data_IF_371171870984
#
_entry.id   IF_371171870984
#
_cell.length_a   1.000
_cell.length_b   1.000
_cell.length_c   1.000
_cell.angle_alpha   90.00
_cell.angle_beta   90.00
_cell.angle_gamma   90.00
#
_symmetry.space_group_name_H-M   'P 1'
#
loop_
_entity.id
_entity.type
_entity.pdbx_description
1 polymer ?
#
# COMPACT_ATOMS: atom_id res chain seq x y z
N UNK A 1 51.66 6.62 59.95
CA UNK A 1 50.49 5.70 59.66
C UNK A 1 49.93 6.11 58.78
N UNK A 2 50.08 5.08 57.37
CA UNK A 2 49.40 5.49 56.66
C UNK A 2 48.02 4.84 56.57
N UNK A 3 47.20 5.55 56.34
CA UNK A 3 45.91 5.03 56.26
C UNK A 3 45.09 4.68 54.65
N UNK A 4 45.60 3.69 53.71
CA UNK A 4 44.83 3.94 52.53
C UNK A 4 43.39 3.20 52.72
N UNK A 5 42.63 4.12 52.19
CA UNK A 5 41.40 3.63 51.92
C UNK A 5 40.97 3.53 50.18
N UNK A 6 41.17 1.80 49.93
CA UNK A 6 40.43 1.80 48.47
C UNK A 6 39.48 1.93 48.49
N UNK A 7 38.86 2.99 47.41
CA UNK A 7 37.27 3.05 46.53
C UNK A 7 37.25 1.81 45.42
N UNK A 8 37.06 0.46 45.65
CA UNK A 8 36.55 -0.26 44.65
C UNK A 8 35.94 0.55 43.73
N UNK A 9 36.29 0.67 42.46
CA UNK A 9 35.97 1.01 41.19
C UNK A 9 34.94 -0.75 40.71
N UNK A 10 33.80 -0.74 40.11
CA UNK A 10 33.17 -1.75 39.56
C UNK A 10 34.14 -1.76 38.19
N UNK A 11 34.60 -3.09 38.01
CA UNK A 11 34.81 -2.91 36.46
C UNK A 11 33.65 -3.42 35.15
N UNK A 12 33.47 -2.24 35.01
CA UNK A 12 32.80 -2.93 33.72
C UNK A 12 33.42 -3.66 32.27
N UNK A 13 32.99 -4.12 32.61
CA UNK A 13 33.66 -5.29 31.64
C UNK A 13 32.62 -4.78 30.40
N UNK A 14 33.69 -4.39 29.54
CA UNK A 14 33.29 -3.81 27.76
C UNK A 14 32.89 -5.45 26.95
N UNK A 15 32.01 -6.12 27.17
CA UNK A 15 31.33 -6.58 26.25
C UNK A 15 32.16 -6.45 24.87
N UNK A 16 32.96 -6.57 24.13
CA UNK A 16 33.29 -6.21 22.49
C UNK A 16 31.73 -6.66 21.52
N UNK A 17 31.45 -5.26 21.29
CA UNK A 17 30.13 -5.53 20.42
C UNK A 17 31.21 -5.22 18.92
N UNK A 18 30.51 -6.38 18.09
CA UNK A 18 30.99 -5.84 16.51
C UNK A 18 29.26 -6.45 15.85
N UNK A 19 29.15 -5.19 15.53
CA UNK A 19 27.75 -5.33 14.66
C UNK A 19 27.84 -5.25 13.18
N UNK A 20 27.29 -6.74 12.49
CA UNK A 20 26.51 -6.63 12.07
C UNK A 20 25.47 -7.57 11.37
N UNK A 21 24.50 -7.02 11.40
CA UNK A 21 22.90 -7.44 10.96
C UNK A 21 22.04 -8.27 12.27
N UNK A 22 21.60 -7.27 13.34
CA UNK A 22 20.52 -7.13 14.35
C UNK A 22 20.92 -8.94 15.33
N UNK A 23 22.02 -9.52 14.87
CA UNK A 23 21.86 -10.76 16.02
C UNK A 23 23.55 -10.28 17.03
N UNK A 24 23.58 -10.24 17.69
CA UNK A 24 24.82 -10.04 18.87
C UNK A 24 24.84 -11.63 19.05
N UNK A 25 26.21 -12.10 19.00
CA UNK A 25 26.10 -13.55 19.10
C UNK A 25 26.94 -13.60 21.02
N UNK A 26 26.49 -13.84 21.81
CA UNK A 26 26.93 -13.81 23.25
C UNK A 26 27.68 -14.95 23.11
N UNK A 27 29.03 -14.38 23.80
CA UNK A 27 30.21 -15.78 23.79
C UNK A 27 29.53 -16.73 25.09
N UNK A 28 28.73 -16.09 26.31
CA UNK A 28 28.55 -17.13 27.44
C UNK A 28 27.94 -18.15 27.11
N UNK A 29 26.55 -17.93 25.59
CA UNK A 29 25.68 -19.00 25.73
C UNK A 29 26.05 -20.41 24.76
N UNK A 30 27.38 -19.78 24.78
CA UNK A 30 28.75 -20.97 23.82
C UNK A 30 29.40 -21.62 24.90
N UNK A 31 29.66 -21.26 26.49
CA UNK A 31 30.44 -22.04 27.38
C UNK A 31 31.07 -23.20 27.05
N UNK A 32 30.33 -24.22 26.56
CA UNK A 32 30.53 -25.52 26.34
C UNK A 32 31.94 -25.69 25.50
N UNK A 33 31.61 -25.30 24.38
CA UNK A 33 32.17 -25.07 23.00
C UNK A 33 33.71 -24.22 23.45
N UNK A 34 34.04 -22.82 24.49
CA UNK A 34 34.67 -22.30 24.53
C UNK A 34 36.05 -23.17 25.82
N UNK A 35 35.63 -24.34 26.34
CA UNK A 35 36.50 -24.91 27.19
C UNK A 35 37.79 -25.10 27.03
N UNK A 36 38.64 -24.60 26.50
CA UNK A 36 39.67 -24.22 26.38
C UNK A 36 40.69 -25.36 25.44
N UNK A 37 39.84 -26.06 24.68
CA UNK A 37 40.28 -27.25 23.98
C UNK A 37 41.17 -26.94 22.63
N UNK A 38 40.26 -25.79 22.43
CA UNK A 38 40.56 -25.44 21.17
C UNK A 38 41.67 -23.52 21.55
N UNK A 39 42.66 -23.18 20.45
CA UNK A 39 43.13 -22.16 20.49
C UNK A 39 42.43 -20.78 21.04
N UNK A 40 43.14 -19.84 21.81
CA UNK A 40 42.20 -18.51 22.30
C UNK A 40 41.62 -17.87 21.02
N UNK A 41 40.20 -17.52 21.06
CA UNK A 41 39.02 -17.19 20.67
C UNK A 41 38.93 -17.88 19.35
N UNK A 42 39.19 -19.29 19.60
CA UNK A 42 38.25 -20.41 18.92
C UNK A 42 36.90 -21.39 19.12
N UNK A 43 35.77 -21.74 18.37
CA UNK A 43 34.91 -22.59 18.58
C UNK A 43 35.60 -23.99 18.28
N UNK A 44 34.91 -24.49 19.56
CA UNK A 44 35.06 -26.33 19.26
C UNK A 44 33.85 -27.17 18.71
N UNK A 45 33.86 -27.62 17.51
CA UNK A 45 32.43 -27.89 16.79
C UNK A 45 31.90 -29.05 17.63
N UNK A 46 32.75 -29.84 18.53
CA UNK A 46 32.20 -31.02 19.01
C UNK A 46 32.64 -31.50 20.56
N UNK A 47 32.27 -30.87 21.06
CA UNK A 47 33.35 -30.72 22.71
C UNK A 47 32.99 -31.94 23.75
N UNK A 48 32.03 -32.77 23.09
CA UNK A 48 32.11 -34.18 23.66
C UNK A 48 32.81 -35.21 22.63
N UNK A 49 33.36 -34.44 21.93
CA UNK A 49 34.51 -36.07 20.63
C UNK A 49 35.99 -35.96 21.48
N UNK A 50 36.99 -37.11 21.21
CA UNK A 50 37.87 -37.07 21.55
C UNK A 50 39.04 -36.54 20.47
N UNK A 51 38.83 -35.94 19.05
CA UNK A 51 38.82 -35.54 18.05
C UNK A 51 38.48 -33.99 18.53
N UNK A 52 39.51 -33.49 18.31
CA UNK A 52 39.13 -31.58 17.91
C UNK A 52 39.24 -30.91 16.73
N UNK A 53 37.88 -30.09 16.44
CA UNK A 53 37.91 -29.55 15.18
C UNK A 53 37.53 -27.68 15.84
N UNK A 54 38.44 -27.00 15.29
CA UNK A 54 38.18 -25.69 15.69
C UNK A 54 38.06 -24.77 14.76
N UNK A 55 37.11 -23.44 14.93
CA UNK A 55 36.55 -22.79 13.97
C UNK A 55 36.73 -21.10 14.37
N UNK A 56 37.47 -20.24 13.85
CA UNK A 56 37.25 -19.03 14.44
C UNK A 56 35.49 -18.79 15.16
N UNK A 57 36.03 -17.80 16.20
CA UNK A 57 34.50 -17.80 17.08
C UNK A 57 33.70 -16.75 15.58
N UNK A 58 34.26 -16.18 15.11
CA UNK A 58 33.83 -15.40 14.31
C UNK A 58 33.02 -15.84 13.03
N UNK A 59 32.63 -17.30 12.95
CA UNK A 59 31.78 -17.69 11.94
C UNK A 59 30.33 -18.42 12.24
N UNK A 60 31.01 -18.50 13.85
CA UNK A 60 30.06 -18.85 14.37
C UNK A 60 28.27 -17.98 14.22
N UNK A 61 27.11 -18.60 13.89
CA UNK A 61 26.44 -18.54 13.41
C UNK A 61 26.36 -17.52 12.57
N UNK A 62 27.34 -17.18 11.41
CA UNK A 62 27.07 -16.44 10.15
C UNK A 62 26.64 -16.99 8.83
N UNK A 63 25.75 -17.71 9.37
CA UNK A 63 24.74 -18.93 8.17
C UNK A 63 25.55 -19.90 7.36
N UNK A 64 26.84 -19.82 7.41
CA UNK A 64 27.68 -21.10 6.83
C UNK A 64 27.95 -22.12 7.24
N UNK A 65 27.87 -23.45 7.04
CA UNK A 65 28.49 -24.89 8.22
C UNK A 65 30.03 -24.61 7.96
N UNK A 66 30.66 -24.28 9.01
CA UNK A 66 32.17 -24.50 9.01
C UNK A 66 32.37 -25.67 9.80
N UNK A 67 31.58 -26.01 10.89
CA UNK A 67 31.63 -27.27 11.77
C UNK A 67 31.05 -28.63 10.72
N UNK A 68 31.87 -29.46 10.49
CA UNK A 68 31.36 -30.70 10.32
C UNK A 68 30.15 -31.77 10.70
N UNK A 69 30.00 -31.06 11.72
CA UNK A 69 28.33 -31.10 11.97
C UNK A 69 27.59 -30.30 12.44
N UNK A 70 27.72 -29.10 12.05
CA UNK A 70 26.53 -27.60 11.95
C UNK A 70 26.38 -27.58 13.22
N UNK A 71 27.00 -27.58 14.19
CA UNK A 71 27.06 -27.15 15.36
C UNK A 71 27.41 -25.27 15.99
N UNK A 72 28.59 -24.93 14.75
CA UNK A 72 28.55 -23.12 14.24
C UNK A 72 27.00 -22.51 14.34
N UNK A 73 26.26 -23.14 13.61
CA UNK A 73 24.93 -22.57 13.44
C UNK A 73 23.85 -22.93 14.34
N UNK A 74 23.97 -23.76 15.34
CA UNK A 74 23.14 -24.03 16.32
C UNK A 74 22.89 -22.88 17.45
N UNK A 75 21.71 -22.39 18.32
CA UNK A 75 21.62 -21.34 19.16
C UNK A 75 22.49 -22.24 20.46
N UNK A 76 22.71 -21.07 21.15
CA UNK A 76 23.94 -21.70 22.69
C UNK A 76 22.55 -21.54 24.00
N UNK A 77 23.27 -21.91 24.59
CA UNK A 77 22.58 -22.14 26.08
C UNK A 77 21.68 -21.42 26.10
N UNK A 78 20.14 -22.17 26.68
CA UNK A 78 18.92 -20.98 26.67
C UNK A 78 18.29 -21.03 25.71
N UNK A 79 18.79 -20.73 24.25
CA UNK A 79 18.29 -20.51 23.16
C UNK A 79 17.41 -21.80 22.35
N UNK A 80 16.29 -21.35 21.40
CA UNK A 80 15.77 -21.83 20.02
C UNK A 80 15.84 -20.88 19.48
N UNK A 81 16.47 -21.99 18.39
CA UNK A 81 16.13 -21.22 16.51
C UNK A 81 14.49 -21.21 16.62
N UNK A 82 14.42 -20.45 15.65
CA UNK A 82 13.09 -19.70 15.00
C UNK A 82 13.35 -19.03 13.59
N UNK A 83 12.04 -18.74 12.85
CA UNK A 83 12.53 -17.98 11.69
C UNK A 83 13.03 -18.28 10.49
N UNK A 84 12.95 -19.58 10.10
CA UNK A 84 14.21 -20.83 9.66
C UNK A 84 13.84 -20.34 7.99
N UNK A 85 12.82 -20.01 7.70
CA UNK A 85 11.83 -20.53 6.14
C UNK A 85 10.95 -19.35 5.68
N UNK A 86 11.44 -18.01 6.24
CA UNK A 86 10.51 -16.68 5.67
C UNK A 86 11.27 -16.66 4.27
N UNK A 87 9.96 -16.79 3.37
CA UNK A 87 10.54 -16.39 2.06
C UNK A 87 10.63 -14.69 2.08
N UNK A 88 11.74 -14.28 1.64
CA UNK A 88 12.21 -13.09 1.39
C UNK A 88 12.65 -13.96 0.02
N UNK A 89 12.74 -12.80 -0.80
CA UNK A 89 13.32 -13.10 -2.47
C UNK A 89 14.92 -13.57 -2.31
N UNK A 90 15.33 -13.52 -1.43
CA UNK A 90 16.70 -13.40 -1.37
C UNK A 90 17.94 -14.10 -0.39
N UNK A 91 16.91 -15.43 -0.86
CA UNK A 91 17.79 -16.73 -0.78
C UNK A 91 17.77 -17.29 0.65
N UNK A 92 17.44 -18.88 0.82
CA UNK A 92 17.48 -19.53 1.98
C UNK A 92 18.86 -19.20 2.97
N UNK A 93 18.63 -18.13 3.71
CA UNK A 93 19.09 -17.78 5.56
C UNK A 93 19.03 -19.48 6.35
N UNK A 94 19.80 -20.31 6.17
CA UNK A 94 19.84 -21.65 7.05
C UNK A 94 19.91 -21.64 8.21
N UNK A 95 19.83 -20.45 8.64
CA UNK A 95 20.36 -19.63 10.05
C UNK A 95 19.68 -18.82 10.64
N UNK A 96 18.20 -19.52 10.87
CA UNK A 96 16.91 -18.85 11.64
C UNK A 96 17.77 -17.86 13.11
N UNK A 97 16.78 -17.17 13.62
CA UNK A 97 16.89 -16.31 14.51
C UNK A 97 17.09 -17.19 16.21
N UNK A 98 17.90 -16.85 17.22
CA UNK A 98 18.49 -17.31 18.21
C UNK A 98 17.30 -16.60 19.13
N UNK A 99 16.80 -16.90 19.59
CA UNK A 99 16.09 -16.04 20.97
C UNK A 99 15.78 -16.97 22.21
N UNK A 100 16.09 -16.72 23.67
CA UNK A 100 16.02 -16.88 24.44
C UNK A 100 14.47 -17.81 24.24
N UNK A 101 14.48 -18.94 24.98
CA UNK A 101 13.69 -20.03 25.34
C UNK A 101 11.83 -19.50 25.81
N UNK A 102 12.18 -18.67 27.28
CA UNK A 102 11.16 -17.91 27.76
C UNK A 102 10.28 -16.95 26.64
N UNK A 103 10.67 -16.73 25.46
CA UNK A 103 10.42 -15.49 24.94
C UNK A 103 10.04 -15.97 23.36
N UNK A 104 10.62 -17.64 23.05
CA UNK A 104 9.71 -17.85 21.90
C UNK A 104 8.21 -17.41 21.01
N UNK A 105 7.51 -17.44 22.23
CA UNK A 105 6.31 -17.02 21.84
C UNK A 105 5.92 -14.85 21.60
N UNK A 106 6.92 -14.39 21.53
CA UNK A 106 7.19 -12.76 21.41
C UNK A 106 7.84 -12.81 20.33
N UNK A 107 8.97 -13.30 20.19
CA UNK A 107 9.84 -12.92 19.22
C UNK A 107 9.98 -13.56 17.92
N UNK A 108 9.73 -14.74 18.10
CA UNK A 108 9.69 -15.69 17.06
C UNK A 108 8.84 -15.50 15.73
N UNK A 109 8.73 -15.17 14.96
CA UNK A 109 7.59 -15.08 13.64
C UNK A 109 6.57 -15.87 13.61
N UNK A 110 7.18 -16.96 13.56
CA UNK A 110 6.62 -18.60 13.62
C UNK A 110 5.84 -19.15 14.42
N UNK A 111 6.06 -18.68 15.63
CA UNK A 111 5.37 -18.50 16.93
C UNK A 111 4.62 -17.44 17.54
N UNK A 112 4.18 -16.44 16.87
CA UNK A 112 3.97 -15.22 17.54
C UNK A 112 2.70 -15.14 18.00
N UNK A 113 1.63 -15.88 17.64
CA UNK A 113 0.47 -15.81 18.00
C UNK A 113 -0.46 -17.35 17.75
N UNK A 114 0.56 -17.98 18.14
CA UNK A 114 -0.19 -19.51 18.51
C UNK A 114 -1.37 -19.57 20.09
N UNK A 115 -1.30 -18.48 20.57
CA UNK A 115 -2.64 -18.46 21.91
C UNK A 115 -3.34 -18.34 20.89
N UNK A 116 -3.51 -17.41 19.77
CA UNK A 116 -5.11 -17.16 19.25
C UNK A 116 -5.83 -18.44 18.38
N UNK A 117 -4.95 -19.33 18.37
CA UNK A 117 -5.65 -20.69 18.25
C UNK A 117 -6.39 -21.56 19.33
N UNK A 118 -6.66 -20.80 20.35
CA UNK A 118 -7.64 -21.03 21.08
C UNK A 118 -8.77 -20.49 21.23
N UNK A 119 -8.78 -19.57 20.27
CA UNK A 119 -10.19 -18.33 20.09
C UNK A 119 -10.93 -19.07 18.75
N UNK A 120 -11.95 -18.79 19.05
CA UNK A 120 -12.90 -18.87 18.09
C UNK A 120 -12.94 -18.13 16.86
N UNK A 121 -13.28 -18.09 15.76
CA UNK A 121 -12.85 -17.10 14.18
C UNK A 121 -11.54 -16.97 14.22
N UNK A 122 -10.37 -18.10 14.37
CA UNK A 122 -9.45 -17.46 13.67
C UNK A 122 -8.83 -18.67 12.89
N UNK A 123 -8.13 -18.25 12.17
CA UNK A 123 -7.59 -18.61 10.71
C UNK A 123 -6.01 -19.50 11.39
N UNK A 124 -5.68 -20.89 10.95
CA UNK A 124 -4.92 -21.41 11.02
C UNK A 124 -3.65 -21.64 10.01
N UNK A 125 -2.44 -20.53 10.29
CA UNK A 125 -0.97 -21.00 9.48
C UNK A 125 -1.31 -21.82 8.91
N UNK A 126 -0.28 -22.43 7.78
CA UNK A 126 -0.33 -23.40 7.38
C UNK A 126 1.16 -24.16 7.62
N UNK A 127 2.12 -23.46 7.60
CA UNK A 127 3.53 -24.20 7.63
C UNK A 127 4.11 -24.48 9.23
N UNK A 128 3.63 -23.20 9.97
CA UNK A 128 4.04 -22.77 11.13
C UNK A 128 2.88 -22.99 12.47
N UNK A 129 2.88 -22.48 13.58
CA UNK A 129 2.14 -23.03 14.67
C UNK A 129 1.20 -22.10 14.84
N UNK A 130 0.96 -20.55 14.43
CA UNK A 130 -0.02 -19.40 14.48
C UNK A 130 -1.27 -19.69 14.23
N UNK A 131 -2.39 -19.02 14.62
CA UNK A 131 -3.75 -18.59 14.57
C UNK A 131 -3.46 -16.99 14.21
N UNK A 132 -3.82 -16.75 13.10
CA UNK A 132 -4.52 -15.10 13.05
C UNK A 132 -5.67 -14.67 12.57
N UNK A 133 -6.15 -13.66 13.44
CA UNK A 133 -7.85 -13.10 12.87
C UNK A 133 -8.27 -13.01 11.61
N UNK A 134 -9.46 -13.65 11.24
CA UNK A 134 -9.71 -13.65 10.04
C UNK A 134 -10.00 -12.28 9.58
N UNK A 135 -9.80 -11.43 9.59
CA UNK A 135 -9.59 -9.69 9.41
C UNK A 135 -8.25 -9.46 8.71
N UNK A 136 -7.16 -10.30 9.13
CA UNK A 136 -5.83 -10.33 9.04
C UNK A 136 -5.79 -11.26 7.64
N UNK A 137 -6.75 -11.84 7.33
CA UNK A 137 -6.84 -12.43 5.93
C UNK A 137 -6.77 -11.58 4.17
N UNK A 138 -5.27 -11.71 3.49
CA UNK A 138 -5.62 -10.62 2.67
C UNK A 138 -4.95 -9.26 2.67
N UNK A 139 -4.70 -8.63 3.71
CA UNK A 139 -4.22 -7.94 4.35
C UNK A 139 -3.12 -7.29 3.23
N UNK A 140 -2.32 -7.91 2.73
CA UNK A 140 -1.18 -7.63 2.22
C UNK A 140 0.27 -7.70 3.63
N UNK A 141 -0.26 -8.14 4.36
CA UNK A 141 1.01 -8.55 5.33
C UNK A 141 1.17 -9.70 6.07
N UNK A 142 2.17 -10.70 6.06
CA UNK A 142 2.78 -11.47 6.02
C UNK A 142 2.67 -12.03 8.06
N UNK A 143 1.17 -12.24 8.54
CA UNK A 143 0.75 -12.16 10.33
C UNK A 143 1.23 -13.56 10.44
N UNK A 144 0.93 -14.41 9.42
CA UNK A 144 1.19 -15.31 9.78
C UNK A 144 2.52 -15.91 10.18
N UNK A 145 3.66 -15.00 8.82
CA UNK A 145 5.09 -15.36 9.12
C UNK A 145 4.95 -16.47 7.64
N UNK A 146 4.10 -16.73 6.94
CA UNK A 146 4.79 -17.87 6.06
C UNK A 146 3.74 -17.34 4.52
N UNK A 147 2.66 -16.38 4.57
CA UNK A 147 2.14 -16.12 3.71
C UNK A 147 0.57 -16.80 3.21
N UNK A 148 0.78 -17.54 4.32
CA UNK A 148 -0.93 -18.51 4.21
C UNK A 148 -2.12 -17.61 4.59
N UNK A 149 -1.80 -16.59 5.38
CA UNK A 149 -3.05 -15.45 5.52
C UNK A 149 -3.25 -15.06 4.76
N UNK A 150 -2.30 -14.58 3.28
CA UNK A 150 -2.51 -13.59 2.01
C UNK A 150 -2.69 -14.01 0.89
N UNK A 151 -2.72 -15.67 1.19
CA UNK A 151 -3.19 -16.27 -0.09
C UNK A 151 -4.11 -17.82 0.68
N UNK A 152 -4.93 -17.49 0.94
CA UNK A 152 -5.75 -18.86 1.72
C UNK A 152 -6.79 -19.57 0.88
N UNK A 153 -7.19 -19.21 -0.40
CA UNK A 153 -7.45 -19.80 -1.35
C UNK A 153 -6.33 -20.73 -2.45
N UNK A 154 -5.23 -20.29 -1.96
CA UNK A 154 -4.00 -21.37 -3.08
C UNK A 154 -4.06 -22.69 -2.32
N UNK A 155 -3.51 -22.85 -1.21
CA UNK A 155 -3.69 -23.72 0.23
C UNK A 155 -4.58 -24.51 0.41
N UNK A 156 -5.97 -25.07 -0.17
CA UNK A 156 -6.53 -25.76 -0.20
C UNK A 156 -7.38 -26.13 1.41
N UNK A 157 -7.12 -24.90 2.44
CA UNK A 157 -8.00 -24.96 3.78
C UNK A 157 -8.95 -24.29 4.00
N UNK A 158 -9.20 -23.48 2.97
CA UNK A 158 -11.20 -23.14 2.83
C UNK A 158 -11.48 -23.08 1.54
N UNK A 159 -12.66 -24.15 1.92
CA UNK A 159 -13.79 -23.86 0.56
C UNK A 159 -14.43 -22.73 0.20
N UNK A 160 -13.85 -21.93 -0.50
CA UNK A 160 -14.67 -20.43 -0.53
C UNK A 160 -15.68 -20.65 -1.71
N UNK A 161 -16.50 -21.32 -1.78
CA UNK A 161 -17.90 -22.14 -2.75
C UNK A 161 -18.81 -22.18 -1.38
N UNK A 162 -19.45 -21.03 -1.15
CA UNK A 162 -20.68 -20.77 -1.02
C UNK A 162 -21.30 -19.69 -0.47
N UNK A 163 -22.54 -18.62 -0.90
CA UNK A 163 -22.54 -17.74 -0.10
C UNK A 163 -23.70 -17.97 -0.45
N UNK A 164 -24.65 -18.38 0.27
CA UNK A 164 -26.09 -18.47 0.63
C UNK A 164 -26.48 -16.90 0.95
N UNK A 165 -27.35 -16.54 -0.62
CA UNK A 165 -28.25 -15.52 -0.39
C UNK A 165 -29.50 -15.97 -0.09
N UNK A 166 -30.18 -14.91 0.92
CA UNK A 166 -31.76 -15.37 1.32
C UNK A 166 -32.60 -14.88 -0.05
N UNK A 167 -33.56 -15.90 -0.54
CA UNK A 167 -34.54 -15.69 -1.61
C UNK A 167 -35.29 -14.97 -1.16
N UNK A 168 -35.87 -13.59 -2.18
CA UNK A 168 -37.32 -13.51 -1.62
C UNK A 168 -37.52 -13.11 -3.22
N UNK A 169 -39.00 -13.86 -3.64
CA UNK A 169 -39.16 -13.62 -5.08
C UNK A 169 -40.29 -12.19 -5.16
N UNK A 170 -40.21 -11.66 -6.57
CA UNK A 170 -40.67 -12.09 -7.76
C UNK A 170 -41.41 -11.17 -8.31
N UNK A 171 -42.25 -10.78 -9.55
CA UNK A 171 -41.31 -10.98 -10.98
C UNK A 171 -41.56 -9.92 -12.02
N UNK A 172 -41.01 -10.16 -13.32
CA UNK A 172 -41.01 -9.87 -14.44
C UNK A 172 -40.98 -8.43 -15.50
N UNK A 173 -40.04 -8.18 -16.00
CA UNK A 173 -40.09 -7.26 -16.65
C UNK A 173 -38.91 -7.55 -17.87
N UNK A 174 -38.99 -7.76 -19.00
CA UNK A 174 -38.11 -8.41 -20.52
C UNK A 174 -37.24 -7.12 -20.27
N UNK A 175 -35.67 -8.32 -20.32
CA UNK A 175 -34.67 -7.07 -20.81
C UNK A 175 -34.21 -7.04 -22.31
N UNK A 176 -33.98 -5.49 -22.29
CA UNK A 176 -33.24 -5.13 -23.39
C UNK A 176 -31.97 -5.31 -23.85
N UNK A 177 -31.48 -6.30 -24.51
CA UNK A 177 -30.16 -6.69 -24.30
C UNK A 177 -29.18 -5.95 -24.82
N UNK A 178 -27.82 -5.60 -23.92
CA UNK A 178 -27.04 -4.69 -24.15
C UNK A 178 -26.25 -5.78 -24.64
N UNK A 179 -25.13 -5.69 -25.84
CA UNK A 179 -23.84 -6.05 -26.67
C UNK A 179 -23.22 -6.84 -25.90
N UNK A 180 -22.94 -8.26 -25.71
CA UNK A 180 -21.67 -9.02 -25.29
C UNK A 180 -20.56 -8.66 -25.83
N UNK A 181 -19.70 -7.63 -25.07
CA UNK A 181 -18.08 -7.75 -25.07
C UNK A 181 -17.47 -9.42 -25.20
N UNK A 182 -16.87 -9.50 -25.98
CA UNK A 182 -15.60 -10.72 -25.68
C UNK A 182 -14.54 -9.78 -24.56
N UNK A 183 -14.61 -11.26 -23.34
CA UNK A 183 -13.88 -10.99 -22.28
C UNK A 183 -12.57 -10.84 -21.98
N UNK A 184 -11.60 -9.69 -22.69
CA UNK A 184 -10.19 -9.93 -22.52
C UNK A 184 -10.48 -8.46 -21.34
N UNK A 185 -10.08 -8.87 -19.37
CA UNK A 185 -10.01 -7.83 -19.03
C UNK A 185 -9.44 -6.59 -19.31
N UNK A 186 -10.05 -5.26 -18.93
CA UNK A 186 -9.09 -4.59 -19.31
C UNK A 186 -9.23 -3.41 -18.39
N UNK A 187 -8.34 -2.64 -18.22
CA UNK A 187 -7.71 -1.99 -16.86
C UNK A 187 -8.39 -0.56 -17.15
N UNK A 188 -8.25 -0.08 -17.94
CA UNK A 188 -8.74 1.26 -17.91
C UNK A 188 -9.34 1.77 -19.32
N UNK A 189 -9.98 2.96 -19.80
CA UNK A 189 -10.59 3.33 -21.10
C UNK A 189 -10.03 3.10 -22.21
N UNK A 190 -9.00 3.04 -22.27
CA UNK A 190 -7.80 3.94 -22.98
C UNK A 190 -7.79 1.68 -23.51
N UNK A 191 -7.59 1.11 -22.36
CA UNK A 191 -7.80 -0.38 -22.99
C UNK A 191 -8.96 -0.76 -23.81
N UNK A 192 -10.18 -0.31 -23.34
CA UNK A 192 -11.06 -0.88 -23.50
C UNK A 192 -11.78 -0.08 -24.75
N UNK A 193 -11.33 0.94 -25.29
CA UNK A 193 -11.56 2.29 -26.61
C UNK A 193 -10.08 1.04 -27.62
N UNK A 194 -9.14 0.56 -27.15
CA UNK A 194 -8.17 0.21 -27.93
C UNK A 194 -8.59 -1.89 -28.28
N UNK A 195 -9.43 -1.95 -27.51
CA UNK A 195 -9.95 -3.50 -27.87
C UNK A 195 -11.23 -3.28 -28.77
N UNK A 196 -11.86 -2.03 -28.74
CA UNK A 196 -13.55 -1.46 -28.98
C UNK A 196 -12.87 -0.45 -29.94
N UNK A 197 -12.54 -0.09 -31.07
CA UNK A 197 -12.45 1.36 -31.72
C UNK A 197 -13.80 1.73 -32.11
N UNK A 198 -15.23 1.62 -31.79
CA UNK A 198 -16.04 2.29 -32.23
C UNK A 198 -17.06 2.34 -30.58
N UNK A 199 -16.26 2.12 -29.24
CA UNK A 199 -16.70 2.20 -28.07
C UNK A 199 -17.24 3.29 -27.52
N UNK A 200 -18.73 3.60 -27.36
CA UNK A 200 -18.92 5.17 -27.37
C UNK A 200 -18.52 5.78 -25.71
N UNK A 201 -18.76 6.58 -25.11
CA UNK A 201 -18.95 7.04 -24.53
C UNK A 201 -19.85 6.81 -23.22
N UNK A 202 -19.38 6.43 -22.14
CA UNK A 202 -20.24 5.60 -21.02
C UNK A 202 -19.46 5.09 -19.76
N UNK A 203 -20.72 4.10 -19.19
CA UNK A 203 -20.20 3.26 -18.80
C UNK A 203 -19.80 1.98 -18.51
N UNK A 204 -18.42 1.71 -18.16
CA UNK A 204 -18.11 -0.08 -18.44
C UNK A 204 -17.43 -0.13 -17.16
N UNK A 205 -17.21 -2.03 -17.24
CA UNK A 205 -15.99 -2.59 -16.36
C UNK A 205 -14.79 -2.41 -16.76
N UNK A 206 -14.25 -2.11 -15.58
CA UNK A 206 -12.37 -2.10 -16.28
C UNK A 206 -12.04 -3.12 -14.63
N UNK A 207 -11.09 -3.21 -14.41
CA UNK A 207 -10.14 -4.40 -13.86
C UNK A 207 -9.13 -4.60 -13.27
N UNK A 208 -8.90 -4.21 -11.95
CA UNK A 208 -8.04 -3.92 -11.20
C UNK A 208 -6.74 -4.99 -11.84
N UNK A 209 -5.43 -4.26 -12.49
CA UNK A 209 -4.62 -4.76 -12.91
C UNK A 209 -3.61 -5.89 -11.92
N UNK A 210 -3.26 -5.30 -10.60
CA UNK A 210 -2.87 -5.68 -9.41
C UNK A 210 -3.33 -6.84 -9.14
N UNK A 211 -4.21 -7.30 -9.59
CA UNK A 211 -5.41 -8.61 -9.05
C UNK A 211 -4.63 -9.68 -9.91
N UNK A 212 -4.57 -10.84 -9.09
CA UNK A 212 -3.52 -12.04 -9.22
C UNK A 212 -4.80 -12.41 -10.48
N UNK A 213 -6.36 -12.33 -10.30
CA UNK A 213 -7.22 -13.11 -11.42
C UNK A 213 -8.10 -11.50 -11.96
N UNK A 214 -7.82 -11.08 -12.77
CA UNK A 214 -8.03 -9.91 -13.26
C UNK A 214 -9.64 -9.91 -13.30
N UNK A 215 -10.30 -10.97 -13.41
CA UNK A 215 -11.83 -11.30 -13.75
C UNK A 215 -12.79 -11.21 -12.38
N UNK A 216 -11.90 -11.02 -11.28
CA UNK A 216 -12.48 -11.05 -10.16
C UNK A 216 -12.42 -9.97 -9.47
N UNK A 217 -11.87 -8.46 -10.24
CA UNK A 217 -11.66 -7.52 -9.36
C UNK A 217 -12.28 -6.08 -10.13
N UNK A 218 -13.26 -6.57 -11.22
CA UNK A 218 -13.94 -5.62 -11.98
C UNK A 218 -14.08 -4.40 -10.72
N UNK A 219 -14.51 -3.55 -11.50
CA UNK A 219 -14.81 -1.74 -11.20
C UNK A 219 -15.21 -0.80 -11.86
N UNK A 220 -16.16 -0.22 -11.81
CA UNK A 220 -17.19 0.55 -12.38
C UNK A 220 -15.68 2.08 -13.05
N UNK A 221 -16.42 2.09 -14.32
CA UNK A 221 -15.46 3.20 -14.62
C UNK A 221 -16.62 4.04 -15.85
N UNK A 222 -16.21 5.45 -15.89
CA UNK A 222 -17.07 6.21 -16.94
C UNK A 222 -15.78 6.37 -18.08
N UNK A 223 -16.23 5.82 -19.53
CA UNK A 223 -15.27 6.32 -20.32
C UNK A 223 -16.08 7.56 -21.11
N UNK A 224 -15.13 8.73 -21.30
CA UNK A 224 -14.75 9.57 -22.41
C UNK A 224 -14.09 9.00 -23.70
N UNK A 225 -15.21 8.88 -24.64
CA UNK A 225 -14.63 8.39 -26.01
C UNK A 225 -14.14 9.37 -26.99
N UNK A 226 -14.91 10.12 -26.75
CA UNK A 226 -15.53 11.79 -27.29
C UNK A 226 -14.54 12.40 -27.51
N UNK A 227 -13.81 12.85 -26.40
CA UNK A 227 -13.50 14.17 -26.17
C UNK A 227 -11.73 13.87 -26.44
N UNK A 228 -10.98 14.05 -27.53
CA UNK A 228 -9.52 14.44 -27.62
C UNK A 228 -8.75 12.68 -27.96
N UNK A 229 -9.83 12.44 -28.97
CA UNK A 229 -9.38 10.84 -29.72
C UNK A 229 -9.93 10.00 -28.38
N UNK A 230 -10.49 10.23 -26.92
CA UNK A 230 -11.31 9.31 -26.47
C UNK A 230 -10.11 8.64 -25.44
N UNK A 231 -10.79 7.40 -24.69
CA UNK A 231 -9.95 6.37 -23.87
C UNK A 231 -9.80 6.76 -22.73
N UNK A 232 -10.36 8.05 -21.93
CA UNK A 232 -10.18 8.77 -20.45
C UNK A 232 -11.05 8.18 -19.57
N UNK A 233 -10.53 7.63 -18.32
CA UNK A 233 -11.02 7.57 -17.54
C UNK A 233 -11.33 8.49 -16.44
N UNK A 234 -12.91 9.00 -16.34
CA UNK A 234 -13.06 9.86 -15.30
C UNK A 234 -12.85 9.12 -13.89
N UNK A 235 -12.24 10.16 -13.26
CA UNK A 235 -11.65 9.76 -11.60
C UNK A 235 -12.44 10.67 -10.59
N UNK A 236 -13.01 11.50 -10.88
CA UNK A 236 -13.67 12.23 -9.79
C UNK A 236 -14.66 13.50 -11.02
N UNK A 237 -16.17 13.35 -10.32
CA UNK A 237 -17.05 14.42 -10.69
C UNK A 237 -17.35 15.12 -10.08
N UNK A 238 -17.71 16.66 -10.15
CA UNK A 238 -18.54 17.51 -9.29
C UNK A 238 -19.03 18.35 -10.26
N UNK A 239 -21.06 18.34 -10.15
CA UNK A 239 -21.56 19.40 -10.39
C UNK A 239 -22.71 20.02 -10.01
N UNK A 240 -22.66 19.10 -8.41
CA UNK A 240 -23.90 19.75 -7.60
C UNK A 240 -23.56 19.63 -5.91
N UNK A 241 -24.05 20.48 -5.06
CA UNK A 241 -23.85 20.18 -3.67
C UNK A 241 -24.77 18.70 -3.06
N UNK A 242 -25.16 17.68 -4.37
CA UNK A 242 -25.31 16.72 -3.66
C UNK A 242 -24.82 15.78 -2.67
N UNK A 243 -23.93 15.35 -2.65
CA UNK A 243 -22.33 14.30 -2.26
C UNK A 243 -22.25 15.65 -0.98
N UNK A 244 -21.43 15.02 -0.15
CA UNK A 244 -20.64 15.61 0.51
C UNK A 244 -19.26 14.82 0.51
N UNK A 245 -18.30 15.17 0.27
CA UNK A 245 -17.10 15.43 -0.29
C UNK A 245 -15.95 15.78 1.32
N UNK A 246 -16.58 16.11 2.35
CA UNK A 246 -16.01 16.05 3.67
C UNK A 246 -15.75 14.44 4.15
N UNK A 247 -14.93 14.03 3.85
CA UNK A 247 -14.74 12.42 3.57
C UNK A 247 -13.89 11.77 4.96
N UNK A 248 -13.92 10.87 5.34
CA UNK A 248 -12.50 10.10 6.22
C UNK A 248 -11.55 9.63 4.99
N UNK A 249 -10.36 9.41 5.68
CA UNK A 249 -9.22 8.43 4.91
C UNK A 249 -9.92 7.36 4.41
N UNK A 250 -10.65 6.69 5.14
CA UNK A 250 -11.04 5.38 4.91
C UNK A 250 -11.63 5.60 3.56
N UNK A 251 -12.57 6.42 3.79
CA UNK A 251 -13.95 6.76 2.58
C UNK A 251 -13.37 6.98 1.01
N UNK A 252 -11.82 8.08 1.36
CA UNK A 252 -11.59 8.42 0.29
C UNK A 252 -10.33 7.19 -0.44
N UNK A 253 -9.86 6.56 0.63
CA UNK A 253 -8.89 5.09 0.13
C UNK A 253 -9.90 4.23 -0.35
N UNK A 254 -11.16 3.94 -0.52
CA UNK A 254 -12.17 2.85 -0.83
C UNK A 254 -12.93 3.84 -2.28
N UNK A 255 -12.74 5.22 -2.12
CA UNK A 255 -13.67 5.87 -3.18
C UNK A 255 -15.55 6.19 -2.36
N UNK A 256 -15.78 6.96 -3.12
CA UNK A 256 -17.61 7.30 -2.44
C UNK A 256 -18.40 8.04 -3.72
N UNK A 257 -19.38 7.44 -4.06
CA UNK A 257 -20.47 8.27 -4.97
C UNK A 257 -20.47 6.85 -5.59
N UNK A 258 -21.34 6.64 -7.13
CA UNK A 258 -21.33 5.60 -8.23
C UNK A 258 -20.97 6.67 -9.29
N UNK A 259 -19.98 6.18 -9.70
CA UNK A 259 -19.39 6.21 -11.63
C UNK A 259 -19.81 6.08 -12.32
N UNK A 260 -21.59 5.28 -11.87
CA UNK A 260 -22.59 4.80 -13.28
C UNK A 260 -23.63 5.81 -13.38
N UNK A 261 -23.72 6.22 -11.92
CA UNK A 261 -25.50 7.30 -12.15
C UNK A 261 -25.12 8.49 -13.32
N UNK A 262 -23.88 8.97 -12.81
CA UNK A 262 -23.40 10.16 -13.89
C UNK A 262 -23.65 11.33 -12.71
N UNK A 263 -23.68 11.01 -11.01
CA UNK A 263 -23.68 11.90 -10.03
C UNK A 263 -22.38 12.00 -9.67
N UNK A 264 -22.26 13.18 -8.88
CA UNK A 264 -20.79 13.67 -8.14
C UNK A 264 -20.10 12.43 -7.39
N UNK A 265 -18.99 11.99 -7.76
CA UNK A 265 -18.39 10.73 -7.04
C UNK A 265 -16.56 11.08 -7.12
N UNK A 266 -15.97 10.13 -6.08
CA UNK A 266 -14.59 9.88 -6.16
C UNK A 266 -14.31 8.48 -6.93
N UNK A 267 -13.63 7.88 -6.92
CA UNK A 267 -13.00 6.48 -8.05
C UNK A 267 -12.55 5.76 -6.34
N UNK A 268 -11.89 6.52 -5.63
CA UNK A 268 -11.10 6.47 -4.39
C UNK A 268 -9.34 6.22 -4.83
N UNK A 269 -8.73 6.68 -3.67
CA UNK A 269 -7.12 6.81 -3.71
C UNK A 269 -6.71 5.28 -4.29
N UNK A 270 -7.11 4.01 -3.70
CA UNK A 270 -6.19 2.82 -3.99
C UNK A 270 -6.52 2.51 -5.73
N UNK A 271 -7.57 2.80 -6.01
CA UNK A 271 -8.18 2.54 -7.37
C UNK A 271 -7.41 3.96 -8.29
N UNK A 272 -7.10 5.12 -7.56
CA UNK A 272 -6.19 5.98 -8.58
C UNK A 272 -4.80 5.91 -8.39
N UNK A 273 -4.28 5.59 -7.47
CA UNK A 273 -3.23 4.65 -7.64
C UNK A 273 -2.54 3.19 -8.61
N UNK A 274 -3.68 2.30 -8.51
CA UNK A 274 -3.98 0.95 -9.13
C UNK A 274 -3.65 1.71 -10.52
N UNK A 275 -4.70 2.71 -11.35
CA UNK A 275 -4.58 2.84 -12.62
C UNK A 275 -3.18 3.91 -12.85
N UNK A 276 -2.94 4.28 -11.93
CA UNK A 276 -1.46 5.48 -12.58
C UNK A 276 -0.64 4.82 -11.92
N UNK A 277 0.19 3.21 -11.25
CA UNK A 277 1.12 3.21 -11.07
C UNK A 277 1.84 2.27 -11.85
N UNK A 278 1.37 1.91 -13.15
CA UNK A 278 2.32 1.22 -14.10
C UNK A 278 3.47 1.81 -14.31
N UNK A 279 4.61 1.42 -13.82
CA UNK A 279 5.72 2.05 -14.26
C UNK A 279 5.96 2.22 -15.74
N UNK A 280 5.60 1.74 -16.85
CA UNK A 280 5.75 1.69 -18.18
C UNK A 280 4.13 2.25 -18.61
N UNK A 281 3.88 3.10 -18.30
CA UNK A 281 2.10 3.70 -19.22
C UNK A 281 1.75 4.77 -17.78
N UNK A 282 2.77 5.86 -17.96
CA UNK A 282 2.83 7.57 -17.06
C UNK A 282 1.41 7.23 -17.55
N UNK A 283 0.72 8.08 -16.42
CA UNK A 283 -0.76 8.96 -17.20
C UNK A 283 -0.57 10.05 -17.58
N UNK A 284 -1.15 10.72 -18.21
CA UNK A 284 -1.78 12.23 -18.38
C UNK A 284 -3.23 12.60 -17.63
N UNK A 285 -3.05 13.72 -17.37
CA UNK A 285 -4.28 13.94 -16.01
C UNK A 285 -4.86 15.40 -16.87
N UNK A 286 -6.64 15.56 -17.42
CA UNK A 286 -7.28 16.48 -17.65
C UNK A 286 -7.92 16.87 -16.77
N UNK A 287 -7.90 18.27 -16.55
CA UNK A 287 -9.14 18.94 -15.45
C UNK A 287 -10.03 19.57 -16.27
N UNK A 288 -11.39 19.17 -16.42
CA UNK A 288 -12.13 20.13 -17.27
C UNK A 288 -13.45 20.89 -16.12
N UNK A 289 -13.60 22.50 -16.42
CA UNK A 289 -13.84 23.30 -15.41
C UNK A 289 -15.30 23.79 -16.40
N UNK A 290 -16.52 24.19 -15.10
CA UNK A 290 -16.65 25.48 -16.07
C UNK A 290 -17.20 26.37 -14.81
N UNK A 291 -16.62 27.37 -15.15
CA UNK A 291 -16.84 28.31 -14.20
C UNK A 291 -18.28 29.25 -13.61
N UNK A 292 -18.75 29.43 -12.86
CA UNK A 292 -19.43 30.71 -12.43
C UNK A 292 -19.68 31.71 -12.76
N UNK A 293 -21.28 31.90 -13.68
CA UNK A 293 -21.36 32.52 -14.21
C UNK A 293 -21.89 32.91 -15.44
N UNK A 294 -22.86 33.42 -16.08
CA UNK A 294 -23.37 33.14 -17.23
C UNK A 294 -22.89 33.65 -18.39
N UNK A 295 -22.24 32.42 -19.17
CA UNK A 295 -21.92 32.84 -20.50
C UNK A 295 -20.53 32.40 -20.15
N UNK A 296 -20.09 31.69 -19.27
CA UNK A 296 -18.18 31.73 -19.10
C UNK A 296 -18.52 30.48 -19.82
N UNK A 297 -17.57 30.42 -20.59
CA UNK A 297 -16.63 29.26 -21.37
C UNK A 297 -16.03 28.09 -20.41
N UNK A 298 -16.44 26.95 -20.92
CA UNK A 298 -15.81 25.86 -19.98
C UNK A 298 -13.95 26.01 -20.32
N UNK A 299 -13.45 25.43 -19.28
CA UNK A 299 -11.84 25.83 -19.51
C UNK A 299 -11.38 24.02 -19.21
N UNK A 300 -10.33 23.56 -19.85
CA UNK A 300 -9.66 22.53 -19.79
C UNK A 300 -7.81 22.86 -19.58
N UNK A 301 -7.86 22.43 -18.12
CA UNK A 301 -6.52 22.53 -18.26
C UNK A 301 -5.54 21.09 -18.11
N UNK A 302 -4.75 20.79 -18.89
CA UNK A 302 -3.69 19.48 -19.38
C UNK A 302 -2.41 19.28 -18.41
N UNK A 303 -2.54 18.46 -17.91
CA UNK A 303 -1.08 18.24 -17.10
C UNK A 303 -0.24 17.22 -17.98
N UNK A 304 0.93 16.94 -18.24
CA UNK A 304 1.53 15.92 -19.16
C UNK A 304 2.10 14.70 -18.33
N UNK A 305 1.82 15.16 -16.89
CA UNK A 305 1.81 13.49 -16.16
C UNK A 305 1.01 13.67 -14.73
N UNK A 306 0.48 12.58 -14.39
CA UNK A 306 -0.14 12.14 -13.10
C UNK A 306 0.24 10.82 -12.33
N UNK A 307 0.71 10.56 -11.64
CA UNK A 307 0.62 9.80 -10.36
C UNK A 307 -0.03 9.81 -9.08
N UNK A 308 -0.77 8.90 -8.56
CA UNK A 308 -0.40 8.89 -7.16
C UNK A 308 -0.07 7.40 -6.76
N UNK A 309 0.81 7.75 -5.53
CA UNK A 309 1.39 6.65 -4.77
C UNK A 309 0.60 5.68 -3.82
N UNK A 310 0.97 4.80 -3.65
CA UNK A 310 0.10 4.27 -2.40
C UNK A 310 0.08 4.58 -0.58
N UNK A 311 -0.97 3.99 -0.65
CA UNK A 311 -1.49 4.46 1.24
C UNK A 311 -0.46 4.45 2.38
N UNK A 312 0.96 3.89 1.88
CA UNK A 312 2.22 3.72 2.61
C UNK A 312 3.10 4.97 2.40
N UNK A 313 2.95 5.44 0.92
CA UNK A 313 3.22 6.55 0.63
C UNK A 313 2.51 8.09 1.00
N UNK A 314 1.03 8.04 1.37
CA UNK A 314 0.37 8.91 1.97
C UNK A 314 -0.81 9.18 0.64
N UNK A 315 -0.55 8.60 -0.12
CA UNK A 315 -1.30 8.86 -1.40
C UNK A 315 -0.30 9.99 -2.23
N UNK A 316 0.76 10.45 -2.42
CA UNK A 316 1.36 11.42 -2.61
C UNK A 316 1.12 11.93 -4.27
N UNK A 317 0.77 12.79 -4.44
CA UNK A 317 0.84 13.18 -5.86
C UNK A 317 2.21 13.32 -6.64
N UNK A 318 2.18 12.96 -7.87
CA UNK A 318 3.31 12.83 -8.58
C UNK A 318 2.66 13.94 -9.76
N UNK A 319 3.02 15.10 -9.98
CA UNK A 319 1.82 15.81 -10.91
C UNK A 319 3.09 16.49 -12.24
N UNK A 320 2.74 16.23 -13.55
CA UNK A 320 4.15 17.23 -14.46
C UNK A 320 3.88 18.43 -14.67
N UNK A 321 4.67 19.32 -15.49
CA UNK A 321 3.94 20.37 -15.76
C UNK A 321 2.53 20.42 -16.49
N UNK A 322 2.07 21.72 -16.37
CA UNK A 322 1.02 21.84 -17.25
C UNK A 322 1.15 22.48 -18.53
N UNK A 323 0.90 21.26 -19.50
CA UNK A 323 1.05 22.00 -20.88
C UNK A 323 -0.23 22.36 -22.23
N UNK A 324 -1.36 22.70 -21.49
CA UNK A 324 -2.40 23.18 -22.43
C UNK A 324 -3.38 23.74 -21.16
N UNK A 325 -3.54 25.31 -21.56
CA UNK A 325 -4.36 25.88 -20.44
C UNK A 325 -5.15 26.49 -21.74
N UNK A 326 -6.35 26.64 -21.49
CA UNK A 326 -7.31 27.39 -22.70
C UNK A 326 -7.92 28.85 -22.12
N UNK A 327 -7.16 29.38 -21.19
CA UNK A 327 -7.44 30.10 -20.75
C UNK A 327 -5.95 30.78 -19.91
N UNK A 328 -6.05 31.93 -20.06
CA UNK A 328 -4.98 33.13 -19.29
C UNK A 328 -5.08 32.84 -17.98
N UNK A 329 -6.75 32.90 -17.31
CA UNK A 329 -6.91 32.55 -16.13
C UNK A 329 -6.51 31.60 -15.36
N UNK A 330 -6.56 30.46 -16.29
CA UNK A 330 -5.65 29.24 -15.38
C UNK A 330 -4.33 29.38 -15.45
N UNK A 331 -3.81 29.77 -14.07
CA UNK A 331 -2.47 29.75 -13.66
C UNK A 331 -2.78 28.14 -13.11
N UNK A 332 -1.21 27.35 -13.21
CA UNK A 332 -1.29 26.29 -12.43
C UNK A 332 -1.52 26.52 -10.69
N UNK A 333 -2.81 26.12 -11.00
CA UNK A 333 -3.67 26.26 -10.04
C UNK A 333 -3.17 24.63 -9.06
N UNK A 334 -2.76 23.76 -9.86
CA UNK A 334 -2.48 22.33 -8.71
C UNK A 334 -0.88 22.15 -8.68
N UNK A 335 -0.51 23.49 -8.81
CA UNK A 335 1.17 23.55 -8.97
C UNK A 335 1.60 23.13 -7.19
N UNK A 336 0.83 24.00 -6.14
CA UNK A 336 0.65 23.68 -4.69
C UNK A 336 0.70 22.39 -4.05
N UNK A 337 -0.34 21.50 -4.90
CA UNK A 337 -0.82 20.49 -5.06
C UNK A 337 0.71 19.06 -5.10
N UNK A 338 1.15 19.36 -6.06
CA UNK A 338 2.71 19.11 -6.87
C UNK A 338 3.53 18.02 -5.52
N UNK A 339 3.95 17.08 -5.42
CA UNK A 339 4.55 16.20 -4.60
C UNK A 339 3.86 15.76 -3.28
N UNK A 340 2.59 16.62 -2.84
CA UNK A 340 2.17 16.78 -1.53
C UNK A 340 1.69 15.62 -1.24
N UNK A 341 1.37 14.86 -0.12
CA UNK A 341 0.35 13.58 0.69
C UNK A 341 -1.13 14.41 0.43
N UNK A 342 -1.66 13.18 0.45
CA UNK A 342 -3.47 13.27 0.50
C UNK A 342 -3.62 13.91 1.79
N UNK A 343 -4.27 14.30 1.89
CA UNK A 343 -5.19 14.91 3.17
C UNK A 343 -6.18 14.59 3.29
N UNK A 344 -6.83 14.77 4.65
CA UNK A 344 -8.14 14.72 5.52
C UNK A 344 -8.76 15.13 6.84
N UNK A 345 -9.98 14.98 7.06
CA UNK A 345 -10.08 15.90 8.10
C UNK A 345 -9.15 15.04 9.44
N UNK A 346 -9.64 13.54 9.51
CA UNK A 346 -9.14 12.75 10.28
C UNK A 346 -7.85 12.23 10.28
N UNK A 347 -7.01 12.57 9.44
CA UNK A 347 -5.65 12.39 8.56
C UNK A 347 -4.88 13.74 8.58
N UNK A 348 -5.19 14.96 9.25
CA UNK A 348 -4.69 16.29 8.72
C UNK A 348 -3.02 16.69 9.08
N UNK A 349 -2.11 15.78 9.48
CA UNK A 349 -0.88 15.63 9.75
C UNK A 349 -0.20 16.65 8.93
N UNK A 350 0.63 17.37 9.57
CA UNK A 350 1.74 18.36 9.05
C UNK A 350 0.85 19.62 8.06
N UNK A 351 -0.84 19.87 8.63
CA UNK A 351 -1.69 20.90 8.14
C UNK A 351 -0.97 22.36 8.76
N UNK A 352 -0.48 23.90 8.59
CA UNK A 352 -0.71 24.46 9.28
C UNK A 352 -1.69 25.58 9.12
N UNK A 353 -3.02 24.99 8.34
CA UNK A 353 -3.62 25.77 7.58
C UNK A 353 -5.13 25.89 8.79
N UNK A 354 -5.97 26.62 8.76
CA UNK A 354 -7.32 26.42 9.66
C UNK A 354 -7.84 24.86 9.71
N UNK A 355 -8.04 24.93 10.89
CA UNK A 355 -8.48 23.41 10.92
C UNK A 355 -10.13 23.13 10.60
N UNK A 356 -11.31 24.14 9.91
CA UNK A 356 -12.53 24.29 9.96
C UNK A 356 -12.30 23.59 8.21
N UNK A 357 -11.74 23.03 7.88
CA UNK A 357 -11.71 22.36 6.23
C UNK A 357 -12.63 21.36 6.05
N UNK A 358 -13.55 21.40 5.69
CA UNK A 358 -14.02 20.36 5.15
C UNK A 358 -14.03 19.49 3.73
N UNK A 359 -12.60 18.80 3.18
CA UNK A 359 -12.29 18.67 2.03
C UNK A 359 -11.25 17.06 2.23
N UNK A 360 -11.36 16.84 1.54
CA UNK A 360 -9.62 15.70 0.98
C UNK A 360 -9.01 15.99 0.18
N UNK A 361 -7.94 16.25 0.39
CA UNK A 361 -7.31 16.63 -1.22
C UNK A 361 -5.64 17.06 -0.84
N UNK A 362 -5.06 16.74 -2.26
CA UNK A 362 -3.30 16.83 -1.83
C UNK A 362 -3.02 18.46 -2.09
N UNK A 363 -2.51 18.72 -0.56
CA UNK A 363 -2.42 19.94 0.03
C UNK A 363 -0.61 20.09 0.74
N UNK A 364 0.12 20.90 0.48
CA UNK A 364 1.18 21.18 1.61
C UNK A 364 0.93 21.92 2.83
N UNK A 365 1.56 21.39 3.65
CA UNK A 365 1.28 21.69 4.65
C UNK A 365 1.98 23.47 4.82
N UNK A 366 2.59 23.85 4.31
CA UNK A 366 3.04 25.40 4.58
C UNK A 366 2.52 26.17 4.08
N UNK A 367 1.55 25.60 2.70
CA UNK A 367 0.46 26.57 2.11
C UNK A 367 -0.92 26.47 1.81
N UNK A 368 -1.79 27.09 2.42
CA UNK A 368 -3.25 27.21 2.37
C UNK A 368 -3.30 27.21 0.56
N UNK A 369 -3.23 26.26 0.07
CA UNK A 369 -3.98 26.00 -1.34
C UNK A 369 -5.34 26.63 -1.43
N UNK A 370 -5.46 27.96 -2.59
CA UNK A 370 -6.34 28.44 -3.58
C UNK A 370 -6.94 27.00 -4.28
N UNK A 371 -6.76 25.96 -4.57
CA UNK A 371 -7.38 25.17 -4.92
C UNK A 371 -8.14 24.43 -4.03
N UNK A 372 -9.48 23.87 -4.32
CA UNK A 372 -10.11 23.26 -2.89
C UNK A 372 -11.24 22.43 -4.59
N UNK A 373 -10.80 21.41 -4.68
CA UNK A 373 -11.82 20.91 -6.02
C UNK A 373 -12.73 19.81 -4.82
N UNK A 374 -12.26 19.84 -4.07
CA UNK A 374 -13.19 18.71 -3.16
C UNK A 374 -13.96 19.48 -2.20
N UNK A 375 -13.58 20.74 -2.22
CA UNK A 375 -14.53 21.24 -1.36
C UNK A 375 -15.78 21.80 -1.25
N UNK A 376 -16.59 22.00 -0.62
CA UNK A 376 -18.32 22.40 -0.77
C UNK A 376 -18.60 23.33 -1.78
N UNK A 377 -19.67 23.22 -2.93
CA UNK A 377 -20.06 24.17 -3.88
C UNK A 377 -20.44 25.28 -2.91
N UNK A 378 -21.11 25.38 -1.84
CA UNK A 378 -21.86 26.56 -1.10
C UNK A 378 -20.52 26.97 -0.79
N UNK A 379 -20.16 28.43 -0.83
CA UNK A 379 -19.64 29.57 0.42
C UNK A 379 -20.23 29.28 1.43
N UNK A 380 -19.61 29.19 2.65
CA UNK A 380 -19.95 29.66 3.97
C UNK A 380 -18.87 30.13 4.80
N UNK A 381 -19.34 31.10 5.37
CA UNK A 381 -17.78 32.03 6.07
C UNK A 381 -17.06 32.17 5.61
N UNK A 382 -15.72 31.90 6.06
CA UNK A 382 -14.60 32.34 5.30
C UNK A 382 -14.13 30.73 4.23
N UNK A 383 -14.76 29.82 3.73
CA UNK A 383 -14.87 29.31 2.98
C UNK A 383 -15.23 29.81 1.64
N UNK A 384 -14.50 29.86 0.62
CA UNK A 384 -15.09 29.95 -0.85
C UNK A 384 -15.76 29.31 -1.42
N UNK A 385 -16.03 28.33 -1.22
CA UNK A 385 -16.49 26.80 -1.95
C UNK A 385 -15.18 26.57 -3.17
N UNK A 386 -15.52 25.62 -4.17
CA UNK A 386 -15.45 25.19 -4.67
C UNK A 386 -14.24 26.06 -6.05
N UNK A 387 -12.92 25.87 -6.00
CA UNK A 387 -12.05 27.03 -6.78
C UNK A 387 -10.79 26.34 -7.52
N UNK A 388 -10.70 26.48 -8.59
CA UNK A 388 -9.14 27.00 -8.81
C UNK A 388 -8.49 28.38 -9.32
N UNK A 389 -7.62 27.86 -8.46
CA UNK A 389 -6.34 28.94 -7.79
C UNK A 389 -7.55 30.07 -6.66
N UNK A 390 -6.70 31.48 -7.12
CA UNK A 390 -7.65 32.09 -5.73
C UNK A 390 -8.76 33.11 -6.30
N UNK A 391 -8.66 33.45 -7.67
CA UNK A 391 -10.20 34.00 -8.44
C UNK A 391 -10.79 32.84 -8.75
N UNK A 392 -11.04 31.78 -9.37
CA UNK A 392 -12.18 31.29 -10.18
C UNK A 392 -12.85 30.08 -9.63
N UNK A 393 -14.03 30.47 -9.18
CA UNK A 393 -14.71 29.90 -8.65
C UNK A 393 -15.84 28.51 -9.48
N UNK A 394 -15.68 27.65 -9.43
CA UNK A 394 -16.02 26.48 -10.73
C UNK A 394 -17.65 26.09 -9.87
N UNK A 395 -18.23 25.98 -11.10
CA UNK A 395 -19.40 25.14 -10.59
C UNK A 395 -19.31 23.90 -11.24
N UNK A 396 -18.69 23.09 -11.80
CA UNK A 396 -18.61 21.61 -11.88
C UNK A 396 -17.13 21.92 -12.69
N UNK A 397 -16.72 20.62 -12.44
CA UNK A 397 -15.09 20.02 -12.46
C UNK A 397 -15.31 18.67 -12.44
N UNK A 398 -14.61 17.80 -13.82
CA UNK A 398 -14.15 16.83 -13.62
C UNK A 398 -12.92 16.61 -14.30
N UNK A 399 -12.45 15.72 -13.21
CA UNK A 399 -10.34 14.40 -13.47
C UNK A 399 -10.42 13.68 -14.69
N UNK A 400 -10.26 13.53 -15.80
CA UNK A 400 -10.02 12.68 -16.41
C UNK A 400 -7.92 12.34 -16.44
N UNK A 401 -8.54 10.92 -16.60
CA UNK A 401 -6.61 10.30 -16.39
C UNK A 401 -6.86 9.91 -17.76
N UNK A 402 -5.69 9.44 -18.77
CA UNK A 402 -5.09 8.29 -19.59
C UNK A 402 -4.01 8.23 -19.71
N UNK A 403 -3.32 7.02 -20.06
CA UNK A 403 -1.96 6.72 -20.86
C UNK A 403 -1.39 7.59 -21.63
N UNK A 404 -0.70 7.82 -20.87
CA UNK A 404 0.80 9.03 -22.24
C UNK A 404 1.16 8.36 -23.13
N UNK A 405 0.99 8.96 -24.33
CA UNK A 405 1.27 8.11 -25.52
C UNK A 405 -0.07 6.86 -26.31
N UNK A 406 -1.39 7.00 -25.62
CA UNK A 406 -2.38 6.44 -26.48
C UNK A 406 -2.14 7.19 -27.63
N UNK A 407 -2.16 5.81 -28.63
CA UNK A 407 -2.93 6.25 -29.88
C UNK A 407 -4.29 5.72 -30.03
N UNK A 408 -5.27 6.76 -30.44
CA UNK A 408 -6.87 6.56 -30.60
C UNK A 408 -6.84 5.62 -31.57
N UNK A 409 -7.58 4.58 -31.63
CA UNK A 409 -7.71 3.98 -32.93
C UNK A 409 -8.80 4.31 -34.22
N UNK A 410 -8.27 4.11 -35.56
CA UNK A 410 -9.28 4.88 -36.76
C UNK A 410 -9.99 4.33 -36.58
N UNK A 411 -11.32 5.10 -36.74
CA UNK A 411 -12.76 5.34 -36.66
C UNK A 411 -13.13 5.10 -37.90
#
# INVERSE_FOLDING_TARGET
>A
MTYGIAFHLPVLTFGLLFRFGDSVVEREAYAPHLNGRCPFDQFDCDPSSKEKFCVPFTVVRDCFVDCPNGEDERCGLNQTMCDKELKDGSGVLMCGKCVLKKEINTKCLDRKWRHLCSEEGTFHCKTNQNCVPVDWLNDNEDDCGDGSDENPCENGTVDCRTRVVPSTTSPTERPSESPKVDKTPASDCAELLALNPHLPSGNYSAYDWSCADRSKCPFGVYCDNEFSGGGWTMVMKRWDDSMNFNRSWAEYRCGFGDVTTGEDFWIGNDRLHSLTAKRQCPNELIVRMQPVGTNQPSIVAKYAHFAVADEFNEYRLSLGPLVLSEHLSAIDALLDARNNPFITHDRPEKLICPTNRQFGFWMSGSSCSATLLTSPFRAKNEHPGVRWGADLRIRSVELLIRPQGFVPPVR
#
